data_IF_226864039846
#
_entry.id   IF_226864039846
#
_cell.length_a   1.000
_cell.length_b   1.000
_cell.length_c   1.000
_cell.angle_alpha   90.00
_cell.angle_beta   90.00
_cell.angle_gamma   90.00
#
_symmetry.space_group_name_H-M   'P 1'
#
loop_
_entity.id
_entity.type
_entity.pdbx_description
1 polymer ?
#
# COMPACT_ATOMS: atom_id res chain seq x y z
N UNK A 1 23.93 -63.82 -3.94
CA UNK A 1 23.39 -63.34 -3.03
C UNK A 1 25.09 -62.65 -3.19
N UNK A 2 24.70 -61.34 -2.70
CA UNK A 2 23.64 -60.11 -1.56
C UNK A 2 24.83 -59.08 -2.28
N UNK A 3 23.35 -58.23 -1.89
CA UNK A 3 23.57 -56.72 -1.43
C UNK A 3 25.01 -55.65 -2.25
N UNK A 4 24.70 -54.97 -3.15
CA UNK A 4 25.26 -53.17 -3.29
C UNK A 4 24.14 -52.79 -4.08
N UNK A 5 22.98 -52.62 -3.47
CA UNK A 5 21.67 -52.03 -3.88
C UNK A 5 21.79 -50.39 -2.79
N UNK A 6 22.02 -49.92 -3.43
CA UNK A 6 21.21 -47.91 -2.93
C UNK A 6 21.81 -47.71 -1.82
N UNK A 7 22.87 -46.75 -1.90
CA UNK A 7 22.77 -45.87 -1.07
C UNK A 7 23.71 -44.50 -1.43
N UNK A 8 23.69 -44.11 -2.63
CA UNK A 8 23.88 -42.76 -2.84
C UNK A 8 23.16 -42.17 -3.73
N UNK A 9 22.04 -42.15 -3.89
CA UNK A 9 21.21 -41.39 -4.45
C UNK A 9 19.62 -40.75 -3.66
N UNK A 10 19.77 -40.75 -2.25
CA UNK A 10 18.60 -40.45 -1.74
C UNK A 10 18.81 -38.44 -0.74
N UNK A 11 19.92 -37.74 -1.27
CA UNK A 11 20.11 -36.64 -0.60
C UNK A 11 20.44 -35.45 -1.69
N UNK A 12 19.32 -35.25 -2.65
CA UNK A 12 19.49 -34.00 -3.23
C UNK A 12 18.47 -33.32 -4.18
N UNK A 13 17.60 -33.79 -3.28
CA UNK A 13 16.26 -33.84 -3.84
C UNK A 13 15.08 -32.86 -2.60
N UNK A 14 15.72 -31.68 -1.94
CA UNK A 14 14.74 -31.12 -0.92
C UNK A 14 15.49 -29.49 -0.74
N UNK A 15 15.50 -28.80 -1.65
CA UNK A 15 15.83 -27.95 -1.58
C UNK A 15 15.12 -26.92 -3.17
N UNK A 16 13.71 -27.30 -2.93
CA UNK A 16 12.90 -26.29 -4.01
C UNK A 16 11.99 -25.67 -3.09
N UNK A 17 12.20 -25.63 -2.32
CA UNK A 17 10.78 -24.72 -1.79
C UNK A 17 10.75 -23.45 -0.93
N UNK A 18 11.83 -22.44 -1.09
CA UNK A 18 12.00 -21.49 -0.15
C UNK A 18 11.93 -20.01 -1.24
N UNK A 19 11.21 -19.94 -2.49
CA UNK A 19 11.41 -18.59 -3.30
C UNK A 19 9.91 -18.41 -3.76
N UNK A 20 8.19 -18.78 -2.93
CA UNK A 20 7.65 -17.83 -3.16
C UNK A 20 7.28 -16.91 -2.50
N UNK A 21 7.34 -15.54 -2.56
CA UNK A 21 7.51 -13.83 -2.34
C UNK A 21 5.77 -14.19 -1.75
N UNK A 22 5.15 -15.31 -1.23
CA UNK A 22 4.07 -14.79 -0.62
C UNK A 22 4.12 -13.82 0.01
N UNK A 23 3.96 -12.97 -0.09
CA UNK A 23 3.76 -10.94 0.70
C UNK A 23 2.20 -10.98 1.32
N UNK A 24 2.26 -11.56 2.45
CA UNK A 24 1.07 -11.52 3.28
C UNK A 24 0.70 -10.34 3.71
N UNK A 25 -1.17 -10.17 3.69
CA UNK A 25 -1.98 -9.30 4.27
C UNK A 25 -1.23 -8.70 5.80
N UNK A 26 -1.27 -7.64 5.20
CA UNK A 26 -1.08 -7.42 6.66
C UNK A 26 -2.56 -5.98 7.24
N UNK A 27 -2.76 -6.08 8.32
CA UNK A 27 -3.78 -5.24 9.22
C UNK A 27 -3.17 -4.15 9.44
N UNK A 28 -3.09 -2.72 9.71
CA UNK A 28 -3.05 -1.74 9.95
C UNK A 28 -3.98 -0.47 10.57
N UNK A 29 -3.47 0.09 11.47
CA UNK A 29 -4.03 1.70 11.94
C UNK A 29 -3.31 2.72 11.42
N UNK A 30 -4.01 3.05 10.65
CA UNK A 30 -3.71 4.56 10.11
C UNK A 30 -4.80 5.85 10.29
N UNK A 31 -3.41 6.45 9.11
CA UNK A 31 -4.43 8.36 8.81
C UNK A 31 -4.25 8.29 7.10
N UNK A 32 -5.53 8.72 6.95
CA UNK A 32 -4.58 9.44 5.48
C UNK A 32 -4.38 11.07 5.00
N UNK A 33 -3.01 11.31 4.13
CA UNK A 33 -2.47 12.21 4.50
C UNK A 33 -1.77 12.45 3.17
N UNK A 34 -1.94 13.74 2.97
CA UNK A 34 -1.35 14.39 1.54
C UNK A 34 0.58 14.12 1.95
N UNK A 35 0.98 13.29 1.05
CA UNK A 35 2.26 13.11 1.21
C UNK A 35 3.12 14.03 0.62
N UNK A 36 3.16 14.85 -0.28
CA UNK A 36 3.95 16.17 -0.04
C UNK A 36 4.14 16.90 1.19
N UNK A 37 2.88 17.57 1.84
CA UNK A 37 2.59 18.31 2.88
C UNK A 37 3.56 17.59 4.26
N UNK A 38 3.55 16.42 4.36
CA UNK A 38 4.11 15.29 5.14
C UNK A 38 5.54 15.36 5.08
N UNK A 39 5.87 15.03 3.59
CA UNK A 39 7.42 15.14 3.41
C UNK A 39 7.96 16.38 3.89
N UNK A 40 7.00 17.66 4.02
CA UNK A 40 7.78 19.28 4.28
C UNK A 40 7.22 19.53 5.76
N UNK A 41 6.31 19.17 5.98
CA UNK A 41 5.84 19.60 7.34
C UNK A 41 5.92 18.50 8.48
N UNK A 42 5.82 17.24 8.03
CA UNK A 42 6.12 16.51 9.15
C UNK A 42 4.39 15.95 9.71
N UNK A 43 4.63 15.70 10.45
CA UNK A 43 3.17 15.26 12.08
C UNK A 43 2.26 16.52 11.54
N UNK A 44 2.68 18.20 11.48
CA UNK A 44 1.45 19.23 11.53
C UNK A 44 1.06 19.10 10.26
N UNK A 45 1.35 18.63 9.33
CA UNK A 45 0.91 18.29 7.82
C UNK A 45 -0.34 17.11 8.10
N UNK A 46 -0.54 17.04 9.39
CA UNK A 46 -1.65 15.39 9.75
C UNK A 46 -2.99 16.07 10.06
N UNK A 47 -4.23 15.39 10.05
CA UNK A 47 -5.41 15.34 11.21
C UNK A 47 -6.22 16.42 10.56
N UNK A 48 -7.64 16.41 10.76
CA UNK A 48 -8.50 17.48 10.11
C UNK A 48 -8.27 19.05 9.95
N UNK A 49 -6.91 19.10 10.74
CA UNK A 49 -6.99 20.70 10.50
C UNK A 49 -6.03 21.12 9.05
N UNK A 50 -5.39 20.08 9.05
CA UNK A 50 -4.85 19.96 7.44
C UNK A 50 -5.65 19.80 6.17
N UNK A 51 -6.79 19.54 6.37
CA UNK A 51 -7.76 18.85 5.08
C UNK A 51 -7.46 20.22 4.32
N UNK A 52 -7.61 21.55 3.64
CA UNK A 52 -7.97 22.49 3.05
C UNK A 52 -6.50 22.53 2.36
N UNK A 53 -5.66 22.32 2.82
CA UNK A 53 -4.28 21.87 1.79
C UNK A 53 -3.90 20.70 1.01
N UNK A 54 -4.73 19.76 1.81
CA UNK A 54 -4.33 18.32 1.05
C UNK A 54 -5.63 18.23 -0.13
N UNK A 55 -7.14 18.63 0.09
CA UNK A 55 -7.96 19.05 -0.93
C UNK A 55 -7.07 19.53 -2.16
N UNK A 56 -5.89 20.61 -1.71
CA UNK A 56 -5.70 21.58 -2.90
C UNK A 56 -4.61 20.60 -3.47
N UNK A 57 -3.91 20.18 -2.92
CA UNK A 57 -2.33 19.26 -3.75
C UNK A 57 -3.35 18.04 -4.08
N UNK A 58 -4.96 17.50 -3.80
CA UNK A 58 -5.70 16.19 -4.45
C UNK A 58 -5.60 16.81 -5.46
N UNK A 59 -6.60 18.14 -6.08
CA UNK A 59 -6.68 19.03 -6.78
C UNK A 59 -5.64 19.13 -8.15
N UNK A 60 -4.44 19.01 -7.44
CA UNK A 60 -3.16 19.13 -8.33
C UNK A 60 -2.36 17.90 -8.65
N UNK A 61 -3.35 16.72 -8.43
CA UNK A 61 -2.74 15.62 -8.65
C UNK A 61 -1.44 15.29 -7.95
N UNK A 62 -1.30 15.36 -6.65
CA UNK A 62 -0.21 15.40 -5.89
C UNK A 62 -0.69 13.98 -5.04
N UNK A 63 -0.03 13.01 -4.95
CA UNK A 63 -0.20 12.11 -4.61
C UNK A 63 -0.69 11.55 -2.69
N UNK A 64 -1.66 11.17 -2.61
CA UNK A 64 -2.09 10.66 -1.14
C UNK A 64 -1.31 9.57 -0.31
N UNK A 65 -1.14 9.07 0.55
CA UNK A 65 -0.42 8.12 1.52
C UNK A 65 -1.32 7.71 3.01
N UNK A 66 -0.78 6.61 2.89
CA UNK A 66 -1.42 6.24 4.54
C UNK A 66 -0.04 6.34 5.33
N UNK A 67 -0.39 7.15 6.55
CA UNK A 67 0.90 7.07 7.65
C UNK A 67 0.57 5.81 8.60
N UNK A 68 1.24 5.31 8.78
CA UNK A 68 0.46 4.18 9.82
C UNK A 68 1.11 4.15 10.97
N UNK A 69 0.23 4.30 12.23
CA UNK A 69 0.37 5.55 13.26
C UNK A 69 1.14 4.56 14.17
N UNK A 70 1.53 2.96 14.31
CA UNK A 70 1.65 2.39 15.43
C UNK A 70 3.42 2.03 14.99
N UNK A 71 3.85 2.88 13.84
CA UNK A 71 5.74 2.89 13.23
C UNK A 71 5.40 3.60 12.76
N UNK A 72 4.77 5.01 12.45
CA UNK A 72 5.06 6.54 11.47
C UNK A 72 5.78 5.79 9.77
N UNK A 73 5.03 4.51 9.38
CA UNK A 73 5.70 4.06 8.05
C UNK A 73 4.60 4.53 7.53
N UNK A 74 4.99 5.60 5.75
CA UNK A 74 4.25 5.72 4.84
C UNK A 74 4.26 4.56 3.78
N UNK A 75 2.90 4.75 3.34
CA UNK A 75 2.07 3.65 2.69
C UNK A 75 1.99 4.07 1.79
N UNK A 76 2.27 4.30 0.02
CA UNK A 76 1.63 5.12 -1.09
C UNK A 76 0.37 3.49 -1.41
N UNK A 77 -0.29 3.85 -1.67
CA UNK A 77 -1.57 2.64 -1.79
C UNK A 77 -2.05 2.58 -3.67
N UNK A 78 -1.45 1.64 -4.38
CA UNK A 78 -1.58 0.96 -5.51
C UNK A 78 -2.77 -0.29 -6.03
N UNK A 79 -3.17 0.11 -6.94
CA UNK A 79 -3.39 -1.13 -7.63
C UNK A 79 -2.68 -2.23 -8.64
N UNK A 80 -3.30 -3.23 -9.03
CA UNK A 80 -2.74 -4.25 -9.92
C UNK A 80 -3.13 -4.20 -11.23
N UNK A 81 -4.05 -3.00 -11.09
CA UNK A 81 -4.75 -3.17 -12.36
C UNK A 81 -3.74 -1.89 -13.75
N UNK A 82 -2.38 -1.65 -13.15
CA UNK A 82 -2.01 -1.18 -13.93
C UNK A 82 -1.75 -1.71 -15.59
N UNK A 83 -1.27 -2.41 -15.33
CA UNK A 83 -1.22 -3.68 -16.77
C UNK A 83 -1.75 -3.45 -17.69
N UNK A 84 -2.97 -3.06 -17.87
CA UNK A 84 -4.07 -3.84 -18.86
C UNK A 84 -5.01 -2.77 -19.79
N UNK A 85 -4.60 -1.24 -19.85
CA UNK A 85 -5.35 0.33 -20.24
C UNK A 85 -4.57 0.89 -20.69
N UNK A 86 -4.25 0.50 -22.18
CA UNK A 86 -3.72 2.02 -23.10
C UNK A 86 -5.07 2.48 -23.15
N UNK A 87 -5.38 3.48 -22.27
CA UNK A 87 -5.95 4.27 -22.95
C UNK A 87 -5.94 5.83 -22.93
N UNK A 88 -5.56 7.13 -23.25
CA UNK A 88 -5.29 8.00 -23.31
C UNK A 88 -6.29 9.00 -22.04
N UNK A 89 -5.84 9.64 -21.92
CA UNK A 89 -5.96 10.91 -20.49
C UNK A 89 -6.85 9.95 -19.20
N UNK A 90 -6.83 9.15 -18.72
CA UNK A 90 -7.33 8.73 -17.73
C UNK A 90 -6.11 8.44 -16.74
N UNK A 91 -5.15 8.27 -17.27
CA UNK A 91 -3.89 8.26 -16.33
C UNK A 91 -3.25 8.68 -14.97
N UNK A 92 -4.40 9.49 -13.96
CA UNK A 92 -4.20 10.34 -12.88
C UNK A 92 -3.67 9.06 -12.27
N UNK A 93 -2.45 9.02 -11.61
CA UNK A 93 -1.52 8.68 -10.88
C UNK A 93 -2.40 7.62 -9.54
N UNK A 94 -2.87 6.79 -10.12
CA UNK A 94 -4.14 5.82 -9.53
C UNK A 94 -5.12 7.13 -9.44
N UNK A 95 -6.74 6.40 -9.84
CA UNK A 95 -7.87 5.77 -9.18
C UNK A 95 -6.79 5.15 -7.73
N UNK A 96 -6.99 5.46 -6.35
CA UNK A 96 -8.44 5.20 -5.75
C UNK A 96 -9.07 4.46 -5.85
N UNK A 97 -9.20 3.32 -6.09
CA UNK A 97 -9.49 2.13 -6.43
C UNK A 97 -11.04 2.29 -5.84
N UNK A 98 -11.49 2.97 -6.89
CA UNK A 98 -12.71 2.70 -6.45
C UNK A 98 -13.43 2.65 -5.15
N UNK A 99 -12.42 2.77 -4.06
CA UNK A 99 -12.74 2.84 -2.31
C UNK A 99 -11.57 3.71 -1.66
N UNK A 100 -10.88 4.59 -2.37
CA UNK A 100 -10.21 6.41 -1.72
C UNK A 100 -11.08 7.38 -2.17
N UNK A 101 -11.88 8.29 -1.78
CA UNK A 101 -12.86 8.92 -2.28
C UNK A 101 -12.55 9.71 -3.29
N UNK A 102 -13.64 10.26 -4.51
CA UNK A 102 -13.22 11.79 -4.90
C UNK A 102 -13.22 12.71 -4.20
N UNK A 103 -12.87 13.81 -4.93
CA UNK A 103 -12.76 14.90 -3.99
C UNK A 103 -13.72 15.51 -3.40
N UNK A 104 -15.02 15.00 -3.37
CA UNK A 104 -16.43 15.08 -2.21
C UNK A 104 -16.47 14.04 -0.97
N UNK A 105 -15.34 13.38 -1.05
CA UNK A 105 -15.42 11.86 0.24
C UNK A 105 -14.03 12.32 0.67
N UNK A 106 -13.30 13.47 0.66
CA UNK A 106 -11.44 13.50 1.12
C UNK A 106 -12.18 13.85 2.57
N UNK A 107 -13.16 14.50 2.80
CA UNK A 107 -13.71 14.68 3.70
C UNK A 107 -14.09 14.08 4.79
N UNK A 108 -14.46 12.69 4.53
CA UNK A 108 -15.08 11.50 5.39
C UNK A 108 -13.71 10.83 6.02
N UNK A 109 -12.49 10.58 5.46
CA UNK A 109 -11.40 9.68 5.70
C UNK A 109 -10.45 10.60 6.09
N UNK A 110 -9.95 11.69 5.26
CA UNK A 110 -9.16 12.42 5.48
C UNK A 110 -8.87 12.59 7.15
N UNK A 111 -7.78 12.72 7.81
CA UNK A 111 -7.45 13.45 9.24
C UNK A 111 -8.41 12.80 10.04
N UNK A 112 -8.85 11.42 9.51
CA UNK A 112 -9.68 10.45 10.47
C UNK A 112 -8.69 8.93 10.85
N UNK A 113 -9.28 8.27 11.54
CA UNK A 113 -8.76 6.96 12.25
C UNK A 113 -9.32 5.67 11.62
N UNK A 114 -8.52 4.89 10.34
CA UNK A 114 -8.98 3.99 9.32
C UNK A 114 -8.15 2.67 9.93
N UNK A 115 -8.94 1.88 9.58
CA UNK A 115 -8.27 0.55 9.82
C UNK A 115 -7.91 -0.13 8.25
N UNK A 116 -7.21 -0.37 7.70
CA UNK A 116 -6.52 -0.49 6.18
C UNK A 116 -5.89 -1.98 6.20
N UNK A 117 -6.44 -3.08 5.54
CA UNK A 117 -5.89 -4.05 5.15
C UNK A 117 -5.15 -4.19 4.12
N UNK A 118 -4.41 -4.73 3.32
CA UNK A 118 -3.23 -4.70 2.29
C UNK A 118 -2.14 -5.54 2.38
N UNK A 119 -1.46 -5.49 0.98
CA UNK A 119 -0.57 -5.92 0.75
C UNK A 119 0.99 -5.67 0.42
N UNK A 120 1.53 -4.83 1.36
CA UNK A 120 3.02 -4.18 1.53
C UNK A 120 3.81 -4.62 0.58
N UNK A 121 4.65 -4.24 -0.15
CA UNK A 121 5.79 -4.25 -0.88
C UNK A 121 6.41 -3.68 -0.90
N UNK A 122 8.41 -3.54 -1.14
CA UNK A 122 9.02 -2.25 -1.40
C UNK A 122 8.99 -2.15 -2.89
N UNK A 123 8.82 -1.08 -3.32
CA UNK A 123 9.18 -0.36 -4.39
C UNK A 123 10.27 0.75 -4.51
N UNK A 124 12.04 0.58 -5.19
CA UNK A 124 12.43 2.01 -5.16
C UNK A 124 12.69 2.65 -4.26
N UNK A 125 12.49 1.93 -2.91
CA UNK A 125 12.83 2.65 -1.71
C UNK A 125 11.15 3.31 -0.91
N UNK A 126 10.41 3.02 -1.51
CA UNK A 126 8.71 3.68 -1.62
C UNK A 126 8.38 2.15 -1.17
N UNK A 127 7.82 2.40 0.52
CA UNK A 127 6.85 0.98 0.37
C UNK A 127 5.15 1.55 -0.09
N UNK A 128 5.03 0.43 -1.16
CA UNK A 128 3.49 0.22 -1.91
C UNK A 128 3.15 -0.48 -1.11
N UNK A 129 1.29 -0.35 -0.99
CA UNK A 129 0.48 -1.20 -0.33
C UNK A 129 -0.67 -1.05 -1.64
N UNK A 130 -1.25 -2.98 -2.27
CA UNK A 130 -2.01 -3.03 -2.63
C UNK A 130 -3.19 -3.28 -1.39
N UNK A 131 -3.94 -2.42 -1.37
CA UNK A 131 -5.01 -2.12 -0.99
C UNK A 131 -6.40 -3.04 -0.60
N UNK A 132 -6.63 -3.85 -0.08
CA UNK A 132 -7.97 -5.03 -0.40
C UNK A 132 -9.21 -4.39 0.63
N UNK A 133 -8.55 -3.71 1.65
CA UNK A 133 -9.82 -3.15 2.59
C UNK A 133 -9.57 -2.16 3.54
N UNK A 134 -10.60 -0.66 3.32
CA UNK A 134 -10.26 0.45 4.33
C UNK A 134 -11.73 0.67 4.86
N UNK A 135 -11.76 0.71 5.98
CA UNK A 135 -12.80 0.88 6.89
C UNK A 135 -12.18 2.28 8.10
N UNK A 136 -12.93 3.33 8.13
CA UNK A 136 -13.54 4.03 9.24
C UNK A 136 -13.01 3.68 10.57
N UNK A 137 -12.19 3.54 11.64
CA UNK A 137 -12.40 3.17 12.96
C UNK A 137 -13.54 4.04 13.82
N UNK A 138 -14.37 3.12 13.94
CA UNK A 138 -15.69 4.01 14.90
C UNK A 138 -15.10 4.75 16.34
#
# INVERSE_FOLDING_TARGET
MRKTIILVVTVLSLATALFAGDEKPITLKGEVICLTCYMKDGLEATGMAHIGCAQACYKRGLPLAILDKGNSKLYLPITTEFSKRGGKEETFVCSLVEHIPARDQLEKYYGKNIIVTGVPFPGNGIMLMEIQTMVLED
#
